data_IF_400528410003
#
_entry.id   IF_400528410003
#
_cell.length_a   1.000
_cell.length_b   1.000
_cell.length_c   1.000
_cell.angle_alpha   90.00
_cell.angle_beta   90.00
_cell.angle_gamma   90.00
#
_symmetry.space_group_name_H-M   'P 1'
#
loop_
_entity.id
_entity.type
_entity.pdbx_description
1 polymer ?
#
# COMPACT_ATOMS: atom_id res chain seq x y z
N UNK A 1 -33.31 15.67 -40.15
CA UNK A 1 -33.30 14.96 -39.53
C UNK A 1 -32.52 14.00 -38.45
N UNK A 2 -31.77 13.00 -39.68
CA UNK A 2 -30.63 12.55 -38.80
C UNK A 2 -29.62 12.94 -38.23
N UNK A 3 -28.97 14.33 -38.85
CA UNK A 3 -28.54 14.91 -38.30
C UNK A 3 -28.77 15.27 -37.02
N UNK A 4 -30.27 15.11 -36.42
CA UNK A 4 -29.68 15.81 -34.94
C UNK A 4 -29.57 14.73 -33.94
N UNK A 5 -29.90 13.43 -34.57
CA UNK A 5 -29.52 11.97 -33.72
C UNK A 5 -27.49 12.38 -33.35
N UNK A 6 -27.26 12.54 -34.79
CA UNK A 6 -25.77 12.47 -34.63
C UNK A 6 -25.41 13.76 -32.90
N UNK A 7 -25.68 14.46 -33.50
CA UNK A 7 -25.50 15.89 -32.81
C UNK A 7 -25.44 15.19 -31.09
N UNK A 8 -26.49 14.45 -30.63
CA UNK A 8 -26.83 14.31 -29.50
C UNK A 8 -26.45 13.05 -28.85
N UNK A 9 -25.66 12.24 -29.63
CA UNK A 9 -25.22 11.26 -29.19
C UNK A 9 -23.55 11.73 -28.52
N UNK A 10 -23.30 12.64 -29.46
CA UNK A 10 -21.92 13.65 -29.33
C UNK A 10 -21.95 13.97 -27.87
N UNK A 11 -22.90 14.73 -27.99
CA UNK A 11 -23.02 15.54 -26.36
C UNK A 11 -22.97 14.00 -25.29
N UNK A 12 -23.92 13.14 -25.39
CA UNK A 12 -23.30 12.55 -24.22
C UNK A 12 -21.99 11.39 -23.88
N UNK A 13 -21.18 11.52 -25.17
CA UNK A 13 -19.89 11.26 -24.97
C UNK A 13 -18.90 12.05 -24.25
N UNK A 14 -18.71 12.89 -24.64
CA UNK A 14 -18.42 14.09 -24.25
C UNK A 14 -18.56 14.11 -22.36
N UNK A 15 -19.61 13.82 -21.73
CA UNK A 15 -20.90 14.28 -20.96
C UNK A 15 -18.80 13.43 -19.96
N UNK A 16 -19.12 12.41 -20.40
CA UNK A 16 -18.67 10.66 -19.95
C UNK A 16 -17.31 11.30 -19.80
N UNK A 17 -16.66 11.44 -20.45
CA UNK A 17 -15.06 11.72 -20.14
C UNK A 17 -14.75 12.73 -18.82
N UNK A 18 -15.48 13.42 -18.91
CA UNK A 18 -15.35 14.75 -17.57
C UNK A 18 -15.78 14.20 -16.34
N UNK A 19 -17.00 12.99 -16.19
CA UNK A 19 -16.63 12.31 -15.26
C UNK A 19 -15.89 11.84 -14.04
N UNK A 20 -14.46 10.58 -14.77
CA UNK A 20 -14.43 9.84 -14.54
C UNK A 20 -13.05 10.46 -14.28
N UNK A 21 -12.67 11.47 -13.62
CA UNK A 21 -11.48 11.40 -13.61
C UNK A 21 -11.59 12.13 -12.29
N UNK A 22 -11.55 12.75 -12.09
CA UNK A 22 -11.33 12.58 -10.90
C UNK A 22 -10.89 12.44 -9.56
N UNK A 23 -11.62 12.05 -9.48
CA UNK A 23 -11.70 10.61 -8.04
C UNK A 23 -10.46 10.50 -7.45
N UNK A 24 -10.51 10.01 -6.62
CA UNK A 24 -9.08 10.00 -6.12
C UNK A 24 -7.95 10.08 -5.82
N UNK A 25 -7.45 10.60 -6.48
CA UNK A 25 -6.14 10.53 -6.19
C UNK A 25 -5.96 11.21 -4.80
N UNK A 26 -6.47 12.25 -4.71
CA UNK A 26 -5.84 13.10 -3.68
C UNK A 26 -5.54 12.25 -2.74
N UNK A 27 -6.01 11.52 -2.10
CA UNK A 27 -5.89 11.27 -0.81
C UNK A 27 -4.01 10.73 -0.50
N UNK A 28 -3.77 10.25 -1.89
CA UNK A 28 -2.38 10.06 -1.39
C UNK A 28 -1.23 11.07 -1.06
N UNK A 29 -1.74 12.14 -1.48
CA UNK A 29 -0.74 12.93 -2.05
C UNK A 29 -0.66 13.46 -1.16
N UNK A 30 -0.90 13.96 -0.21
CA UNK A 30 -0.63 14.84 1.46
C UNK A 30 0.63 14.53 1.21
N UNK A 31 1.31 13.55 1.23
CA UNK A 31 2.51 13.57 1.83
C UNK A 31 3.31 13.08 0.46
N UNK A 32 2.64 13.23 -0.68
CA UNK A 32 3.53 12.90 -1.71
C UNK A 32 3.60 11.62 -1.99
N UNK A 33 4.25 10.72 -0.78
CA UNK A 33 4.31 9.20 -1.55
C UNK A 33 4.23 8.79 -0.51
N UNK A 34 3.49 7.29 -1.19
CA UNK A 34 3.26 6.14 -0.33
C UNK A 34 3.63 4.94 -1.58
N UNK A 35 4.00 3.78 -0.71
CA UNK A 35 4.44 2.60 -0.89
C UNK A 35 3.76 1.83 -0.39
N UNK A 36 3.80 0.06 -0.82
CA UNK A 36 3.83 -0.84 -0.03
C UNK A 36 4.31 -2.29 -0.17
N UNK A 37 4.65 -2.57 0.34
CA UNK A 37 5.36 -4.34 0.02
C UNK A 37 4.24 -5.34 0.81
N UNK A 38 4.05 -6.48 0.49
CA UNK A 38 4.34 -7.87 1.15
C UNK A 38 5.45 -8.21 1.86
N UNK A 39 5.09 -8.99 2.73
CA UNK A 39 6.54 -9.65 3.24
C UNK A 39 6.04 -11.04 4.82
N UNK A 40 6.95 -11.33 4.46
CA UNK A 40 6.68 -13.12 5.84
C UNK A 40 7.75 -12.45 6.99
N UNK A 41 6.86 -11.95 8.20
CA UNK A 41 7.52 -11.79 9.52
C UNK A 41 8.74 -12.96 9.90
N UNK A 42 9.68 -12.90 10.51
CA UNK A 42 10.56 -13.36 10.90
C UNK A 42 11.38 -13.84 11.66
N UNK A 43 11.33 -12.26 11.94
CA UNK A 43 11.43 -12.35 14.14
C UNK A 43 10.64 -11.25 14.69
N UNK A 44 10.54 -11.03 15.60
CA UNK A 44 9.35 -10.42 16.56
C UNK A 44 10.71 -9.58 17.43
N UNK A 45 10.35 -8.02 17.60
CA UNK A 45 10.91 -7.21 18.73
C UNK A 45 10.05 -6.43 19.68
N UNK A 46 10.71 -5.99 20.28
CA UNK A 46 9.98 -4.75 20.96
C UNK A 46 10.04 -3.69 20.33
N UNK A 47 8.96 -3.36 19.49
CA UNK A 47 8.48 -2.34 18.92
C UNK A 47 9.04 -2.26 17.48
N UNK A 48 9.93 -3.29 16.67
CA UNK A 48 10.10 -3.79 15.62
C UNK A 48 9.33 -5.10 15.32
N UNK A 49 9.74 -5.65 13.08
CA UNK A 49 9.66 -7.07 13.45
C UNK A 49 10.36 -7.03 12.12
N UNK A 50 11.20 -7.90 12.02
CA UNK A 50 12.33 -8.27 10.82
C UNK A 50 11.51 -9.05 10.17
N UNK A 51 11.73 -8.71 8.81
CA UNK A 51 10.71 -9.41 7.95
C UNK A 51 11.38 -9.70 6.20
N UNK A 52 11.15 -10.49 5.72
CA UNK A 52 11.40 -10.94 4.08
C UNK A 52 10.30 -10.76 3.27
N UNK A 53 10.69 -9.66 2.33
CA UNK A 53 10.20 -8.98 1.35
C UNK A 53 9.67 -10.24 0.16
N UNK A 54 8.23 -10.59 0.35
CA UNK A 54 7.30 -11.35 -0.83
C UNK A 54 7.57 -11.23 -1.81
N UNK A 55 6.80 -9.57 -1.58
CA UNK A 55 6.27 -8.81 -3.37
C UNK A 55 6.13 -7.53 -3.01
N UNK A 56 7.07 -6.64 -3.85
CA UNK A 56 7.79 -5.67 -3.78
C UNK A 56 6.75 -4.74 -4.39
N UNK A 57 5.73 -5.28 -4.94
CA UNK A 57 4.91 -3.97 -5.74
C UNK A 57 6.24 -2.77 -6.49
N UNK A 58 5.79 -1.51 -6.40
CA UNK A 58 6.25 -0.28 -6.56
C UNK A 58 7.24 -0.18 -5.71
N UNK A 59 7.44 -0.83 -4.30
CA UNK A 59 8.37 -0.34 -3.29
C UNK A 59 10.13 0.26 -3.76
N UNK A 60 10.81 -0.66 -4.72
CA UNK A 60 11.84 -0.41 -4.84
C UNK A 60 12.90 -1.56 -4.20
N UNK A 61 11.88 -2.31 -3.01
CA UNK A 61 12.31 -3.11 -2.27
C UNK A 61 12.85 -4.76 -3.29
N UNK A 62 13.63 -5.45 -2.55
CA UNK A 62 13.64 -6.63 -3.83
C UNK A 62 12.78 -7.75 -3.15
N UNK A 63 12.79 -8.82 -3.72
CA UNK A 63 12.47 -9.84 -3.06
C UNK A 63 13.79 -10.72 -2.55
N UNK A 64 13.19 -11.32 -1.35
CA UNK A 64 13.53 -11.51 -0.31
C UNK A 64 15.04 -10.91 0.31
N UNK A 65 14.72 -9.46 0.56
CA UNK A 65 15.33 -8.72 0.94
C UNK A 65 14.73 -8.72 2.58
N UNK A 66 15.47 -8.51 3.42
CA UNK A 66 15.64 -8.60 5.10
C UNK A 66 15.35 -6.90 5.13
N UNK A 67 13.81 -6.81 6.24
CA UNK A 67 13.82 -5.20 6.61
C UNK A 67 13.56 -5.34 7.91
N UNK A 68 13.58 -4.05 8.50
CA UNK A 68 13.23 -3.77 10.20
C UNK A 68 11.90 -3.00 10.02
N UNK A 69 10.92 -3.06 10.46
CA UNK A 69 9.63 -2.48 10.40
C UNK A 69 9.31 -2.24 11.44
N UNK A 70 9.02 -0.71 11.88
CA UNK A 70 8.40 -0.33 13.34
C UNK A 70 7.03 -0.75 13.30
N UNK A 71 6.81 -1.39 14.33
CA UNK A 71 5.16 -1.60 14.52
C UNK A 71 4.52 -0.20 14.96
N UNK A 72 5.37 0.71 15.50
CA UNK A 72 5.00 1.89 15.62
C UNK A 72 4.13 2.70 14.52
N UNK A 73 2.70 2.46 14.07
CA UNK A 73 2.39 3.16 12.79
C UNK A 73 1.83 4.15 13.09
N UNK A 74 1.24 4.62 12.25
CA UNK A 74 0.69 5.97 12.34
C UNK A 74 -1.00 5.59 12.37
N UNK A 75 -1.32 4.60 11.32
CA UNK A 75 -3.18 4.17 11.56
C UNK A 75 -3.09 4.30 12.76
N UNK A 76 -4.27 4.67 12.95
CA UNK A 76 -4.66 4.81 14.44
C UNK A 76 -5.42 3.44 15.36
N UNK A 77 -5.55 2.53 14.25
CA UNK A 77 -6.02 1.33 14.94
C UNK A 77 -4.10 0.87 15.57
N UNK A 78 -3.33 1.15 14.75
CA UNK A 78 -2.07 0.20 15.48
C UNK A 78 -1.94 -1.16 14.39
N UNK A 79 -0.88 -1.66 14.73
CA UNK A 79 -0.70 -2.68 13.95
C UNK A 79 -1.47 -3.91 14.50
N UNK A 80 -1.89 -5.06 14.02
CA UNK A 80 -2.13 -6.15 14.21
C UNK A 80 -0.98 -6.89 15.63
N UNK A 81 -1.35 -7.89 15.65
CA UNK A 81 -0.63 -8.77 16.30
C UNK A 81 -0.15 -9.93 15.70
N UNK A 82 1.42 -9.59 15.55
CA UNK A 82 1.97 -10.22 14.73
C UNK A 82 2.58 -11.30 15.13
N UNK A 83 2.64 -12.67 14.60
CA UNK A 83 3.61 -13.82 15.09
C UNK A 83 4.60 -14.13 13.78
N UNK A 84 5.15 -14.99 13.88
CA UNK A 84 6.49 -15.85 13.28
C UNK A 84 5.95 -16.19 12.32
N UNK A 85 6.44 -16.35 10.42
CA UNK A 85 5.59 -16.84 9.49
C UNK A 85 4.54 -16.22 8.95
N UNK A 86 3.95 -15.37 10.14
CA UNK A 86 2.80 -14.41 9.14
C UNK A 86 3.17 -13.52 7.55
N UNK A 87 2.28 -13.73 7.22
CA UNK A 87 2.68 -12.69 5.84
C UNK A 87 1.76 -11.24 6.31
N UNK A 88 2.35 -10.22 6.05
CA UNK A 88 1.74 -9.52 5.98
C UNK A 88 2.04 -7.70 4.82
N UNK A 89 1.07 -7.15 4.82
CA UNK A 89 1.24 -5.99 3.75
C UNK A 89 1.81 -4.99 4.69
N UNK A 90 3.03 -4.19 4.50
CA UNK A 90 3.60 -3.27 4.56
C UNK A 90 3.41 -1.82 4.28
N UNK A 91 2.51 -0.86 4.59
CA UNK A 91 2.10 0.51 3.88
C UNK A 91 3.25 1.57 4.67
N UNK A 92 3.73 2.26 3.97
CA UNK A 92 4.83 3.11 4.10
C UNK A 92 4.96 4.35 3.61
N UNK A 93 5.93 5.15 3.55
CA UNK A 93 6.38 6.42 2.87
C UNK A 93 7.24 6.57 1.80
N UNK A 94 7.56 5.38 1.18
CA UNK A 94 8.32 5.04 0.60
C UNK A 94 9.95 4.95 0.21
N UNK A 95 10.30 5.61 1.54
CA UNK A 95 11.80 5.51 1.63
C UNK A 95 12.27 4.38 2.35
N UNK A 96 13.28 4.16 1.80
CA UNK A 96 14.24 3.01 1.97
C UNK A 96 15.48 2.97 2.27
N UNK A 97 15.61 2.99 3.69
CA UNK A 97 17.62 3.42 4.63
C UNK A 97 18.26 2.35 3.84
N UNK A 98 19.54 2.12 3.27
CA UNK A 98 20.33 1.19 3.00
C UNK A 98 21.35 0.86 4.46
N UNK A 99 20.98 -0.25 4.93
CA UNK A 99 21.70 -0.88 6.64
C UNK A 99 21.49 -2.26 5.89
N UNK A 100 21.69 -2.93 6.98
CA UNK A 100 21.86 -3.90 7.03
C UNK A 100 21.40 -4.86 8.36
N UNK A 101 19.97 -5.12 8.48
CA UNK A 101 19.03 -5.30 7.47
C UNK A 101 18.47 -4.08 7.01
N UNK A 102 17.51 -3.60 6.15
CA UNK A 102 17.30 -2.23 5.35
C UNK A 102 15.91 -2.13 6.47
N UNK A 103 15.62 -0.63 6.36
CA UNK A 103 15.05 0.00 7.19
C UNK A 103 13.95 0.42 6.47
N UNK A 104 12.75 1.19 6.55
CA UNK A 104 12.28 2.18 5.60
C UNK A 104 12.22 3.13 6.95
N UNK A 105 10.82 4.04 6.04
CA UNK A 105 11.01 5.24 6.73
C UNK A 105 9.19 5.02 7.56
N UNK A 106 8.56 5.99 7.25
CA UNK A 106 7.17 6.18 8.17
C UNK A 106 6.66 4.76 7.90
N UNK A 107 6.16 4.38 8.92
CA UNK A 107 5.04 3.48 8.24
C UNK A 107 3.44 3.52 8.51
N UNK A 108 2.85 3.47 8.05
CA UNK A 108 1.36 3.74 7.89
C UNK A 108 0.64 2.89 8.85
N UNK A 109 0.82 1.61 8.08
CA UNK A 109 -0.22 0.43 8.60
C UNK A 109 0.50 -0.67 8.34
N UNK A 110 0.23 -1.64 8.74
CA UNK A 110 0.40 -2.82 8.81
C UNK A 110 -0.85 -3.71 8.67
N UNK A 111 -0.85 -4.66 7.52
CA UNK A 111 -2.06 -5.79 7.70
C UNK A 111 -1.68 -7.03 7.35
N UNK A 112 -2.17 -8.07 7.98
CA UNK A 112 -2.43 -9.11 7.74
C UNK A 112 -2.74 -9.86 6.63
N UNK A 113 -2.33 -10.71 5.90
CA UNK A 113 -2.83 -10.85 4.62
C UNK A 113 -3.36 -12.38 4.88
N UNK A 114 -4.65 -12.57 4.08
CA UNK A 114 -5.44 -14.00 4.28
C UNK A 114 -4.83 -15.14 3.72
N UNK A 115 -5.51 -16.36 3.35
CA UNK A 115 -4.85 -17.20 2.05
C UNK A 115 -4.74 -16.67 0.64
N UNK A 116 -6.06 -15.66 0.33
CA UNK A 116 -5.68 -15.03 -0.93
C UNK A 116 -4.68 -13.70 -1.01
N UNK A 117 -3.92 -13.42 -0.28
CA UNK A 117 -2.83 -12.65 -0.66
C UNK A 117 -3.53 -11.51 0.12
N UNK A 118 -4.63 -10.78 0.87
CA UNK A 118 -5.44 -9.90 0.53
C UNK A 118 -5.47 -9.23 1.78
N UNK A 119 -5.18 -8.11 1.80
CA UNK A 119 -5.03 -7.16 3.29
C UNK A 119 -6.41 -7.76 4.35
N UNK A 120 -6.13 -7.91 5.51
CA UNK A 120 -7.34 -8.20 6.31
C UNK A 120 -7.12 -6.72 7.30
N UNK A 121 -8.33 -5.89 7.28
CA UNK A 121 -8.73 -4.76 7.68
C UNK A 121 -8.53 -5.38 9.20
N UNK A 122 -7.41 -3.80 10.01
CA UNK A 122 -7.70 -4.14 11.40
C UNK A 122 -8.77 -3.13 12.35
N UNK A 123 -8.95 -3.65 13.38
CA UNK A 123 -10.28 -2.92 13.79
C UNK A 123 -9.94 -2.73 15.47
#
# INVERSE_FOLDING_TARGET
KKMLSFVMVLACILTWIGCSREPNEDLSDVNGRQAYFNATVLELSNGSVKVECTEPFDSGILIGEELSVSTDVVAASGAPELAIDDDIRVVFDGDVMESYPLQIGTVFAIYLLDENGEAIPNN
#
